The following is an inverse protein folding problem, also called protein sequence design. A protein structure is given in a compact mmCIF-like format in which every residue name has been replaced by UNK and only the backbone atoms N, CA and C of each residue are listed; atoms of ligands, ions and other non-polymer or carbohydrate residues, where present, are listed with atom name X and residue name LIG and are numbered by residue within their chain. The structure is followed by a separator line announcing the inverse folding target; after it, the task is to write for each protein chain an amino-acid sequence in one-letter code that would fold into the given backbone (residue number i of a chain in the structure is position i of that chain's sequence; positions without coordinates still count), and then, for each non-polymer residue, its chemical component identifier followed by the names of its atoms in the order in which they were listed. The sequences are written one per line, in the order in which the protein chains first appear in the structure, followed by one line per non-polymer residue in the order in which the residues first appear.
data_IF_852724575987
#
_entry.id   IF_852724575987
#
_cell.length_a   1.000
_cell.length_b   1.000
_cell.length_c   1.000
_cell.angle_alpha   90.00
_cell.angle_beta   90.00
_cell.angle_gamma   90.00
#
_symmetry.space_group_name_H-M   'P 1'
#
loop_
_entity.id
_entity.type
_entity.pdbx_description
1 polymer ?
#
# COMPACT_ATOMS: atom_id res chain seq x y z
N UNK A 1 7.09 -1.81 14.48
CA UNK A 1 7.64 -2.72 13.45
C UNK A 1 9.20 -3.21 14.02
N UNK A 2 9.74 -2.63 14.24
CA UNK A 2 10.73 -3.17 15.26
C UNK A 2 10.58 -4.39 16.12
N UNK A 3 9.74 -5.03 16.71
CA UNK A 3 9.12 -5.95 17.17
C UNK A 3 10.02 -5.63 18.79
N UNK A 4 9.83 -4.90 19.48
CA UNK A 4 10.56 -4.55 20.92
C UNK A 4 9.59 -3.72 21.39
N UNK A 5 8.64 -3.37 21.31
CA UNK A 5 7.15 -2.84 22.46
C UNK A 5 7.35 -3.88 23.40
N UNK A 6 7.80 -4.55 23.66
CA UNK A 6 7.66 -4.96 25.14
C UNK A 6 9.03 -5.12 26.20
N UNK A 7 10.03 -4.53 25.29
CA UNK A 7 11.69 -3.84 25.38
C UNK A 7 11.53 -2.90 26.02
N UNK A 8 10.52 -1.99 25.44
CA UNK A 8 10.16 -0.31 25.70
C UNK A 8 9.36 -0.19 27.10
N UNK A 9 8.14 -0.83 26.73
CA UNK A 9 7.69 -1.02 28.15
C UNK A 9 8.41 -1.54 29.07
N UNK A 10 9.09 -2.28 29.17
CA UNK A 10 10.07 -3.14 30.53
C UNK A 10 11.17 -2.11 31.06
N UNK A 11 11.67 -1.46 30.15
CA UNK A 11 12.47 -0.38 30.51
C UNK A 11 12.15 0.78 31.09
N UNK A 12 10.53 1.32 30.31
CA UNK A 12 9.92 2.11 30.91
C UNK A 12 9.33 1.53 32.62
N UNK A 13 9.14 0.55 32.84
CA UNK A 13 8.38 -0.19 34.20
C UNK A 13 9.73 -0.25 35.29
N UNK A 14 11.26 -0.52 34.55
CA UNK A 14 12.45 0.00 35.26
C UNK A 14 12.71 1.16 35.91
N UNK A 15 11.97 2.17 35.24
CA UNK A 15 12.32 3.49 36.00
C UNK A 15 11.43 4.22 37.02
N UNK A 16 10.92 3.68 37.77
CA UNK A 16 9.38 3.71 38.53
C UNK A 16 9.32 5.16 39.48
N UNK A 17 10.40 5.98 39.17
CA UNK A 17 10.43 7.33 39.64
C UNK A 17 9.97 8.04 38.41
N UNK A 18 10.11 7.57 36.99
CA UNK A 18 9.94 8.18 36.20
C UNK A 18 8.37 8.14 35.81
N UNK A 19 8.21 6.67 35.48
CA UNK A 19 6.84 6.45 35.89
C UNK A 19 5.90 7.11 36.34
N UNK A 20 6.34 7.22 37.65
CA UNK A 20 4.98 7.69 38.77
C UNK A 20 4.65 8.75 38.40
N UNK A 21 5.95 9.55 37.86
CA UNK A 21 5.15 11.18 37.71
C UNK A 21 3.97 11.10 35.95
N UNK A 22 3.84 10.69 35.14
CA UNK A 22 2.83 9.97 34.44
C UNK A 22 1.66 9.11 34.80
N UNK A 23 1.57 8.37 35.59
CA UNK A 23 0.64 7.65 35.67
C UNK A 23 0.18 8.46 37.21
N UNK A 24 -1.30 8.07 37.60
CA UNK A 24 -1.97 8.21 38.66
C UNK A 24 -2.02 6.80 39.68
N UNK A 25 -2.19 6.89 41.04
CA UNK A 25 -2.35 6.23 41.99
C UNK A 25 -3.34 4.73 41.59
N UNK A 26 -3.17 3.55 41.45
CA UNK A 26 -3.89 2.36 40.97
C UNK A 26 -3.59 2.42 39.47
N UNK A 27 -3.01 2.75 38.40
CA UNK A 27 -3.13 2.70 37.26
C UNK A 27 -2.13 1.64 37.13
N UNK A 28 -3.00 0.50 35.86
CA UNK A 28 -2.22 -0.40 35.37
C UNK A 28 -0.79 -1.06 35.36
N UNK A 29 -0.06 0.40 35.37
CA UNK A 29 1.48 0.72 34.55
C UNK A 29 2.49 0.53 35.88
N UNK A 30 1.50 0.94 37.10
CA UNK A 30 2.07 0.57 38.84
C UNK A 30 1.66 -0.20 39.30
N UNK A 31 1.55 -0.98 38.80
CA UNK A 31 0.31 -2.50 39.29
C UNK A 31 1.22 -3.93 39.24
N UNK A 32 1.11 -4.73 40.01
CA UNK A 32 1.89 -5.81 39.21
C UNK A 32 0.99 -6.93 37.69
N UNK A 33 -0.14 -6.22 37.38
CA UNK A 33 -0.79 -6.43 35.92
C UNK A 33 0.09 -5.82 34.99
N UNK A 34 1.11 -4.86 35.56
CA UNK A 34 1.81 -4.30 34.21
C UNK A 34 3.27 -5.17 33.68
N UNK A 35 3.12 -5.98 34.77
CA UNK A 35 4.14 -7.38 34.23
C UNK A 35 3.10 -8.39 33.39
N UNK A 36 1.99 -8.97 33.74
CA UNK A 36 1.33 -9.37 32.34
C UNK A 36 1.14 -9.34 31.29
N UNK A 37 1.17 -7.49 31.44
CA UNK A 37 0.92 -7.23 29.98
C UNK A 37 2.21 -6.81 29.35
N UNK A 38 3.26 -6.84 29.88
CA UNK A 38 4.64 -6.58 29.34
C UNK A 38 4.68 -8.62 28.90
N UNK A 39 4.70 -9.20 29.98
CA UNK A 39 4.34 -11.10 28.99
C UNK A 39 3.78 -11.07 27.98
N UNK A 40 2.69 -10.58 27.92
CA UNK A 40 1.53 -10.96 26.91
C UNK A 40 1.97 -9.57 25.75
N UNK A 41 3.18 -8.69 25.52
CA UNK A 41 3.30 -8.28 24.43
C UNK A 41 4.73 -8.79 23.91
N UNK A 42 5.50 -9.67 24.45
CA UNK A 42 6.59 -10.62 23.90
C UNK A 42 5.56 -11.38 23.03
N UNK A 43 4.99 -11.59 23.13
CA UNK A 43 4.14 -12.46 22.03
C UNK A 43 3.92 -12.19 20.37
N UNK A 44 3.75 -10.58 20.60
CA UNK A 44 3.76 -9.52 19.51
C UNK A 44 5.31 -9.70 19.01
N UNK A 45 6.08 -9.98 19.14
CA UNK A 45 7.67 -10.04 18.85
C UNK A 45 7.88 -11.27 17.91
N UNK A 46 6.92 -11.91 18.38
CA UNK A 46 7.12 -13.16 16.84
C UNK A 46 6.12 -12.74 15.68
N UNK A 47 5.07 -11.68 15.39
CA UNK A 47 4.46 -11.74 14.71
C UNK A 47 5.41 -10.62 13.84
N UNK A 48 5.23 -10.66 12.17
CA UNK A 48 6.18 -9.72 11.50
C UNK A 48 5.10 -8.46 11.21
N UNK A 49 4.62 -6.88 11.88
CA UNK A 49 4.31 -6.26 11.65
C UNK A 49 4.80 -4.91 9.98
N UNK A 50 4.31 -5.00 9.30
CA UNK A 50 4.30 -4.17 7.76
C UNK A 50 3.55 -3.16 8.30
N UNK A 51 3.44 -2.02 8.68
CA UNK A 51 2.61 -0.96 8.46
C UNK A 51 3.11 0.15 7.75
N UNK A 52 2.86 0.61 6.84
CA UNK A 52 3.21 1.88 5.82
C UNK A 52 2.91 2.87 6.20
N UNK A 53 3.51 3.32 7.67
CA UNK A 53 2.80 4.81 7.84
C UNK A 53 4.21 5.61 8.00
N UNK A 54 4.96 5.35 7.18
CA UNK A 54 6.39 5.97 7.06
C UNK A 54 5.94 7.49 6.37
N UNK A 55 5.97 8.76 7.02
CA UNK A 55 5.78 9.47 6.87
C UNK A 55 4.15 10.86 6.93
N UNK A 56 3.33 9.33 7.69
CA UNK A 56 2.50 10.50 7.66
C UNK A 56 1.87 10.84 9.38
N UNK A 57 1.32 11.95 9.37
CA UNK A 57 0.73 12.73 10.75
C UNK A 57 -0.33 11.99 11.61
N UNK A 58 0.23 11.41 12.42
CA UNK A 58 -0.74 10.71 13.21
C UNK A 58 -1.39 11.22 14.22
N UNK A 59 -2.22 12.53 13.23
CA UNK A 59 -2.78 13.01 14.45
C UNK A 59 -4.85 12.76 14.37
N UNK A 60 -4.63 11.69 14.13
CA UNK A 60 -6.24 10.60 14.23
C UNK A 60 -7.21 11.19 13.42
N UNK A 61 -7.21 12.52 12.91
CA UNK A 61 -7.83 12.78 11.18
C UNK A 61 -8.23 12.41 9.95
N UNK A 62 -6.98 11.83 9.91
CA UNK A 62 -6.71 11.06 8.93
C UNK A 62 -6.66 9.33 9.16
N UNK A 63 -7.78 8.37 8.64
CA UNK A 63 -7.63 7.36 8.12
C UNK A 63 -6.39 6.73 8.27
N UNK A 64 -5.57 5.74 8.67
CA UNK A 64 -4.36 5.40 8.71
C UNK A 64 -4.71 4.47 7.22
N UNK A 65 -4.70 4.48 5.79
CA UNK A 65 -4.92 3.90 5.22
C UNK A 65 -3.50 3.35 4.19
N UNK A 66 -3.19 1.91 4.03
CA UNK A 66 -2.01 1.54 3.56
C UNK A 66 -2.06 1.50 1.73
N UNK A 67 -1.03 2.99 1.62
CA UNK A 67 -0.99 2.82 0.17
C UNK A 67 -0.31 1.58 -0.86
N UNK A 68 -0.92 0.60 -1.56
CA UNK A 68 -0.28 -0.39 -1.83
C UNK A 68 0.45 -0.01 -3.11
N UNK A 69 -0.32 1.35 -3.53
CA UNK A 69 0.01 1.44 -5.41
C UNK A 69 1.99 1.69 -5.52
N UNK A 70 2.70 2.22 -4.61
CA UNK A 70 4.33 2.25 -5.12
C UNK A 70 4.51 0.66 -5.21
N UNK A 71 4.19 -0.81 -4.85
CA UNK A 71 4.00 -1.89 -4.72
C UNK A 71 3.21 -2.82 -5.89
N UNK A 72 2.08 -2.41 -6.72
CA UNK A 72 1.24 -2.58 -7.60
C UNK A 72 2.04 -2.41 -8.85
N UNK A 73 3.64 -2.02 -9.09
CA UNK A 73 4.12 -2.02 -10.08
C UNK A 73 4.44 -3.59 -11.16
N UNK A 74 3.70 -3.10 -12.27
CA UNK A 74 3.62 -4.14 -13.02
C UNK A 74 5.33 -4.75 -13.31
N UNK A 75 5.65 -5.33 -12.97
CA UNK A 75 6.92 -6.45 -12.78
C UNK A 75 6.43 -7.42 -14.19
N UNK A 76 7.38 -7.07 -15.18
CA UNK A 76 7.77 -8.14 -16.10
C UNK A 76 8.15 -9.09 -16.16
N UNK A 77 8.19 -10.12 -14.97
CA UNK A 77 9.17 -10.86 -14.99
C UNK A 77 10.05 -11.80 -16.12
N UNK A 78 10.70 -11.39 -16.10
CA UNK A 78 11.79 -12.20 -17.50
C UNK A 78 12.62 -13.41 -17.06
N UNK A 79 12.38 -13.72 -15.47
CA UNK A 79 13.19 -14.94 -15.30
C UNK A 79 12.88 -16.20 -15.25
N UNK A 80 11.91 -16.33 -15.98
CA UNK A 80 11.21 -17.87 -15.79
C UNK A 80 11.81 -18.69 -17.15
N UNK A 81 12.83 -18.29 -18.13
CA UNK A 81 12.47 -19.06 -19.49
C UNK A 81 14.28 -18.66 -20.51
N UNK A 82 14.82 -18.00 -19.68
CA UNK A 82 15.84 -18.02 -20.14
C UNK A 82 16.86 -19.24 -20.18
N UNK A 83 16.56 -20.25 -19.16
CA UNK A 83 17.51 -21.40 -18.82
C UNK A 83 17.01 -22.53 -20.10
N UNK A 84 16.21 -22.47 -20.79
CA UNK A 84 15.66 -23.64 -22.13
C UNK A 84 15.70 -23.73 -23.01
N UNK A 85 17.08 -22.40 -23.48
CA UNK A 85 17.73 -22.09 -24.79
C UNK A 85 19.17 -22.64 -24.71
N UNK A 86 19.40 -23.04 -23.40
CA UNK A 86 20.82 -23.43 -24.06
C UNK A 86 20.87 -25.18 -23.83
N UNK A 87 19.90 -25.96 -23.26
CA UNK A 87 20.24 -27.35 -23.58
C UNK A 87 19.83 -27.73 -24.86
N UNK A 88 19.91 -27.15 -25.92
CA UNK A 88 19.28 -27.44 -27.27
C UNK A 88 20.64 -27.93 -27.99
N UNK A 89 21.55 -27.38 -27.93
CA UNK A 89 23.21 -27.43 -28.42
C UNK A 89 24.24 -28.05 -27.82
N UNK A 90 24.15 -29.04 -27.18
CA UNK A 90 25.32 -29.57 -26.96
C UNK A 90 24.89 -31.36 -27.72
N UNK A 91 25.62 -31.23 -28.63
CA UNK A 91 25.55 -32.34 -29.41
C UNK A 91 26.50 -32.61 -30.37
N UNK A 92 27.95 -32.13 -30.52
CA UNK A 92 28.77 -32.20 -31.37
C UNK A 92 29.94 -32.77 -30.96
N UNK A 93 29.79 -34.51 -31.15
CA UNK A 93 31.41 -34.67 -30.49
C UNK A 93 31.02 -35.94 -31.70
N UNK A 94 32.38 -36.88 -32.34
CA UNK A 94 32.99 -37.59 -32.65
C UNK A 94 32.39 -38.11 -34.12
N UNK A 95 33.01 -37.65 -34.95
CA UNK A 95 33.95 -38.95 -35.43
C UNK A 95 34.48 -38.24 -37.47
N UNK A 96 35.41 -37.72 -37.73
CA UNK A 96 35.92 -37.79 -39.04
C UNK A 96 36.68 -38.81 -39.68
N UNK A 97 35.64 -39.43 -39.90
CA UNK A 97 36.17 -40.33 -41.18
C UNK A 97 35.65 -40.56 -43.07
N UNK A 98 36.22 -39.64 -43.98
CA UNK A 98 36.60 -40.12 -44.96
C UNK A 98 35.04 -39.64 -46.00
N UNK A 99 35.20 -38.60 -46.93
CA UNK A 99 34.61 -38.75 -47.96
C UNK A 99 32.87 -38.13 -48.76
N UNK A 100 32.80 -37.50 -50.28
CA UNK A 100 32.03 -36.35 -50.12
C UNK A 100 30.70 -36.86 -51.14
N UNK A 101 29.94 -35.65 -51.53
CA UNK A 101 28.53 -36.08 -52.02
C UNK A 101 27.98 -36.13 -51.94
N UNK A 102 26.58 -35.03 -50.98
CA UNK A 102 25.48 -34.87 -51.18
C UNK A 102 24.96 -33.76 -50.47
N UNK A 103 24.38 -32.42 -52.09
CA UNK A 103 23.86 -31.28 -51.09
C UNK A 103 22.10 -31.82 -50.82
N UNK A 104 22.26 -31.78 -49.77
CA UNK A 104 20.83 -31.48 -48.87
C UNK A 104 20.91 -30.62 -48.19
N UNK A 105 20.42 -29.42 -48.22
CA UNK A 105 20.56 -28.43 -47.20
C UNK A 105 19.04 -28.97 -46.42
N UNK A 106 19.66 -28.68 -44.85
CA UNK A 106 18.90 -28.97 -43.71
C UNK A 106 17.61 -27.79 -44.45
N UNK A 107 16.51 -28.34 -44.68
CA UNK A 107 15.07 -27.92 -44.70
C UNK A 107 14.62 -27.91 -43.02
N UNK A 108 14.99 -26.75 -42.67
CA UNK A 108 14.49 -26.08 -41.46
C UNK A 108 13.49 -25.00 -42.12
N UNK A 109 12.18 -26.05 -41.58
CA UNK A 109 11.22 -26.51 -42.08
C UNK A 109 10.57 -24.88 -42.02
N UNK A 110 9.73 -24.02 -42.22
CA UNK A 110 9.30 -22.74 -42.45
C UNK A 110 8.18 -23.30 -41.48
N UNK A 111 7.30 -24.17 -41.16
CA UNK A 111 6.46 -24.54 -39.83
C UNK A 111 7.15 -23.99 -38.55
N UNK A 112 8.72 -24.44 -38.16
CA UNK A 112 9.46 -24.11 -37.26
C UNK A 112 9.39 -22.54 -36.36
N UNK A 113 9.55 -21.46 -37.94
CA UNK A 113 9.74 -20.22 -38.12
C UNK A 113 7.94 -19.74 -37.22
N UNK A 114 7.17 -20.66 -38.07
CA UNK A 114 5.52 -19.65 -37.74
C UNK A 114 5.07 -20.26 -36.31
N UNK A 115 5.29 -21.49 -35.78
CA UNK A 115 5.44 -21.63 -34.27
C UNK A 115 6.19 -20.71 -33.74
N UNK A 116 7.43 -20.72 -33.75
CA UNK A 116 7.98 -19.63 -32.78
C UNK A 116 7.77 -18.05 -32.80
N UNK A 117 6.82 -17.42 -34.28
CA UNK A 117 6.74 -16.38 -34.67
C UNK A 117 5.01 -16.03 -33.46
N UNK A 118 4.15 -17.40 -33.55
CA UNK A 118 3.13 -17.79 -33.12
C UNK A 118 3.35 -17.83 -31.65
N UNK A 119 4.19 -18.09 -30.94
CA UNK A 119 4.65 -18.10 -29.61
C UNK A 119 4.99 -16.69 -29.01
N UNK A 120 5.55 -15.94 -29.83
CA UNK A 120 5.98 -14.60 -29.67
C UNK A 120 5.10 -13.93 -29.53
N UNK A 121 3.67 -13.96 -30.39
CA UNK A 121 3.08 -13.19 -30.48
C UNK A 121 1.69 -13.57 -29.00
N UNK A 122 1.95 -14.92 -29.00
CA UNK A 122 0.70 -15.37 -27.89
C UNK A 122 1.52 -15.15 -26.64
N UNK A 123 2.72 -14.39 -26.42
CA UNK A 123 2.64 -14.02 -25.46
C UNK A 123 3.12 -12.52 -25.32
N UNK A 124 3.13 -11.59 -26.27
CA UNK A 124 2.58 -10.20 -25.85
C UNK A 124 1.56 -10.28 -25.96
N UNK A 125 0.12 -11.34 -26.30
CA UNK A 125 -0.92 -10.89 -26.41
C UNK A 125 -1.47 -11.06 -25.16
N UNK A 126 -0.92 -11.87 -24.22
CA UNK A 126 -0.83 -12.24 -22.91
C UNK A 126 -0.73 -11.40 -21.80
N UNK A 127 0.52 -10.50 -21.79
CA UNK A 127 0.88 -9.26 -21.29
C UNK A 127 -0.05 -7.83 -21.29
N UNK A 128 -0.10 -7.94 -23.03
CA UNK A 128 -1.06 -6.87 -23.42
C UNK A 128 -1.93 -6.74 -22.53
N UNK A 129 -3.05 -7.94 -22.24
CA UNK A 129 -4.19 -8.33 -21.80
C UNK A 129 -4.20 -8.48 -20.03
N UNK A 130 -2.86 -8.51 -19.47
CA UNK A 130 -2.86 -8.87 -18.21
C UNK A 130 -2.64 -7.44 -18.20
N UNK A 131 -1.95 -6.06 -19.06
CA UNK A 131 -2.05 -4.50 -18.79
C UNK A 131 -2.82 -4.57 -18.86
N UNK A 132 -3.98 -4.63 -19.71
CA UNK A 132 -5.76 -4.56 -19.81
C UNK A 132 -6.41 -4.30 -18.44
N UNK A 133 -6.31 -5.45 -17.88
CA UNK A 133 -6.65 -5.34 -16.32
C UNK A 133 -6.38 -4.46 -15.60
N UNK A 134 -4.97 -4.61 -15.20
CA UNK A 134 -4.49 -3.99 -14.70
C UNK A 134 -5.04 -2.21 -14.76
N UNK A 135 -5.09 -2.12 -15.81
CA UNK A 135 -5.67 -0.61 -16.08
C UNK A 135 -7.07 -0.37 -16.09
N UNK A 136 -7.86 -1.46 -16.20
CA UNK A 136 -9.12 -1.16 -15.92
C UNK A 136 -9.19 -1.90 -14.24
N UNK A 137 -8.81 -2.26 -13.46
CA UNK A 137 -8.90 -1.93 -12.30
C UNK A 137 -8.21 -0.34 -11.57
N UNK A 138 -7.12 -0.23 -11.97
CA UNK A 138 -6.87 1.41 -11.66
C UNK A 138 -8.13 2.26 -11.66
N UNK A 139 -8.54 2.53 -13.64
CA UNK A 139 -9.74 3.03 -14.07
C UNK A 139 -10.72 2.86 -12.60
N UNK A 140 -10.90 2.10 -12.16
CA UNK A 140 -12.29 1.70 -11.18
C UNK A 140 -11.72 2.51 -10.20
N UNK A 141 -10.44 2.06 -9.41
CA UNK A 141 -10.51 2.81 -8.29
C UNK A 141 -10.28 4.18 -8.24
N UNK A 142 -9.72 4.53 -9.16
CA UNK A 142 -9.90 6.10 -9.28
C UNK A 142 -11.14 6.87 -9.02
N UNK A 143 -12.08 6.29 -10.66
CA UNK A 143 -13.55 6.35 -10.43
C UNK A 143 -14.31 6.59 -8.81
N UNK A 144 -13.99 5.10 -8.06
CA UNK A 144 -14.09 4.96 -6.38
C UNK A 144 -13.83 6.21 -5.12
N UNK A 145 -12.44 6.40 -5.85
CA UNK A 145 -11.95 7.57 -4.94
C UNK A 145 -12.62 8.89 -5.29
N UNK A 146 -13.01 9.51 -6.70
CA UNK A 146 -13.49 10.70 -7.40
C UNK A 146 -14.58 10.46 -6.67
N UNK A 147 -15.67 9.80 -6.79
CA UNK A 147 -17.17 9.79 -5.93
C UNK A 147 -17.07 9.96 -4.48
N UNK A 148 -16.41 9.60 -3.74
CA UNK A 148 -16.17 9.85 -2.61
C UNK A 148 -15.81 11.01 -2.16
N UNK A 149 -15.11 11.52 -2.69
CA UNK A 149 -14.46 12.84 -2.24
C UNK A 149 -15.51 13.86 -3.10
N UNK A 150 -16.14 14.05 -4.24
CA UNK A 150 -17.69 14.63 -4.52
C UNK A 150 -18.97 14.67 -3.52
N UNK A 151 -19.05 13.19 -2.64
CA UNK A 151 -19.59 13.10 -1.94
C UNK A 151 -19.37 14.20 -0.36
N UNK A 152 -18.18 13.92 -0.37
CA UNK A 152 -17.31 14.81 1.21
C UNK A 152 -17.58 16.18 0.55
N UNK A 153 -17.37 16.26 -0.49
CA UNK A 153 -17.20 17.96 -0.86
C UNK A 153 -18.74 18.44 -0.91
N UNK A 154 -19.84 17.78 -1.61
CA UNK A 154 -20.78 18.27 -1.15
C UNK A 154 -21.46 18.34 0.34
N UNK A 155 -20.86 17.71 0.61
CA UNK A 155 -20.48 17.27 2.58
C UNK A 155 -20.48 19.06 2.94
N UNK A 156 -19.71 19.06 3.17
CA UNK A 156 -18.57 20.16 3.25
C UNK A 156 -19.15 21.55 2.45
N UNK A 157 -19.78 21.64 1.40
CA UNK A 157 -20.47 22.97 1.01
C UNK A 157 -21.70 22.94 1.71
N UNK A 158 -22.44 22.07 2.23
CA UNK A 158 -23.48 22.18 2.70
C UNK A 158 -23.78 22.87 4.24
N UNK A 159 -22.65 22.01 5.10
CA UNK A 159 -21.86 22.44 6.35
C UNK A 159 -21.04 24.42 6.71
N UNK A 160 -20.87 24.51 5.47
CA UNK A 160 -20.28 25.85 5.11
C UNK A 160 -21.71 26.41 4.87
N UNK A 161 -22.66 26.28 4.61
CA UNK A 161 -23.75 26.97 3.68
C UNK A 161 -24.72 27.21 5.40
N UNK A 162 -24.60 26.53 6.13
CA UNK A 162 -25.53 26.44 7.30
C UNK A 162 -24.53 27.25 8.38
N UNK A 163 -22.88 27.19 8.48
CA UNK A 163 -22.55 27.91 9.45
C UNK A 163 -22.65 29.63 8.79
N UNK A 164 -22.65 29.87 7.63
CA UNK A 164 -22.80 31.29 7.06
C UNK A 164 -23.64 32.15 7.43
N UNK A 165 -25.20 30.88 7.66
CA UNK A 165 -26.71 31.61 7.61
C UNK A 165 -26.69 31.74 9.24
N UNK A 166 -26.13 30.35 9.94
CA UNK A 166 -25.94 30.66 11.66
C UNK A 166 -25.45 32.03 11.79
N UNK A 167 -24.03 32.47 10.99
CA UNK A 167 -22.91 33.54 11.75
C UNK A 167 -24.19 34.98 11.23
N UNK A 168 -24.79 34.93 10.47
CA UNK A 168 -25.67 35.85 10.17
C UNK A 168 -26.59 36.28 11.08
N UNK A 169 -27.24 35.10 11.66
CA UNK A 169 -28.49 35.24 12.41
C UNK A 169 -27.82 35.23 13.83
N UNK A 170 -26.66 35.08 14.31
CA UNK A 170 -25.78 35.29 15.69
C UNK A 170 -25.76 37.05 15.33
N UNK A 171 -25.16 37.41 14.19
CA UNK A 171 -24.83 38.91 13.82
C UNK A 171 -25.71 39.78 14.13
N UNK A 172 -27.06 39.63 13.21
CA UNK A 172 -27.90 40.39 13.80
C UNK A 172 -28.66 40.32 15.77
N UNK A 173 -28.46 38.84 16.19
CA UNK A 173 -28.66 39.02 17.44
C UNK A 173 -27.86 40.04 18.56
N UNK A 174 -26.58 39.70 17.84
CA UNK A 174 -25.69 40.98 18.80
C UNK A 174 -26.18 42.49 18.28
N UNK A 175 -26.50 42.85 16.79
CA UNK A 175 -26.63 44.17 16.36
C UNK A 175 -27.90 44.68 17.40
N UNK A 176 -28.63 44.02 17.93
CA UNK A 176 -30.40 44.28 18.50
C UNK A 176 -29.77 44.30 19.57
N UNK A 177 -28.80 43.72 20.24
CA UNK A 177 -28.34 43.72 22.02
C UNK A 177 -27.70 45.08 21.80
N UNK A 178 -26.76 45.15 21.01
CA UNK A 178 -26.40 46.65 21.03
C UNK A 178 -27.23 47.67 20.92
N UNK A 179 -28.16 47.23 20.31
CA UNK A 179 -29.00 48.54 19.82
C UNK A 179 -29.64 49.13 21.13
N UNK A 180 -30.15 47.82 21.44
CA UNK A 180 -30.74 47.77 23.33
C UNK A 180 -30.05 48.65 24.46
N UNK A 181 -29.09 47.91 24.49
CA UNK A 181 -27.91 49.15 25.33
C UNK A 181 -27.45 50.36 25.26
N UNK A 182 -27.83 50.69 23.78
CA UNK A 182 -27.79 52.18 23.43
C UNK A 182 -29.07 52.79 23.69
N UNK A 183 -30.42 52.58 23.73
CA UNK A 183 -31.19 53.00 24.31
C UNK A 183 -31.12 53.37 26.19
N UNK A 184 -30.43 52.30 26.73
CA UNK A 184 -30.65 52.59 28.28
C UNK A 184 -29.42 53.70 28.70
N UNK A 185 -28.61 54.00 27.86
CA UNK A 185 -27.22 55.16 28.32
C UNK A 185 -28.25 56.48 28.12
#
# INVERSE_FOLDING_TARGET
MEKRISDYITTALRDTRTTRRFYDDGAIMLREESTLLVGMLIGLGAIDFSFCLKGEVMDGKVPAVIDYTPYLKFTQSYDYLSEEEERGSMGSSTSEDSSPEHPYLPLVTDEDSWYNKWRKMEQKFRIVYAQKGYLEELVRLRESQLKDLEAENKRLKLRLEEAVVQNQLEKRELEGVILELQEQL
#
